data_IF_575549934490
#
_entry.id   IF_575549934490
#
_cell.length_a   1.000
_cell.length_b   1.000
_cell.length_c   1.000
_cell.angle_alpha   90.00
_cell.angle_beta   90.00
_cell.angle_gamma   90.00
#
_symmetry.space_group_name_H-M   'P 1'
#
loop_
_entity.id
_entity.type
_entity.pdbx_description
1 polymer ?
#
# COMPACT_ATOMS: atom_id res chain seq x y z
N UNK A 1 36.47 0.21 -8.61
CA UNK A 1 36.07 -1.07 -9.50
C UNK A 1 34.57 -1.71 -9.39
N UNK A 2 33.79 -1.00 -10.14
CA UNK A 2 32.30 -1.54 -9.81
C UNK A 2 31.60 -3.10 -10.34
N UNK A 3 32.78 -4.13 -10.63
CA UNK A 3 32.85 -4.97 -10.87
C UNK A 3 31.50 -5.96 -10.29
N UNK A 4 31.71 -5.90 -9.06
CA UNK A 4 30.54 -6.93 -8.14
C UNK A 4 29.43 -5.96 -7.29
N UNK A 5 29.06 -4.64 -8.18
CA UNK A 5 28.10 -3.93 -7.63
C UNK A 5 28.18 -3.52 -6.62
N UNK A 6 29.70 -4.02 -5.53
CA UNK A 6 29.23 -3.27 -4.26
C UNK A 6 29.61 -1.65 -4.38
N UNK A 7 28.78 -1.26 -3.35
CA UNK A 7 29.14 0.57 -3.02
C UNK A 7 29.51 0.95 -2.30
N UNK A 8 30.55 2.13 -2.20
CA UNK A 8 31.33 2.59 -1.15
C UNK A 8 30.01 3.00 -0.27
N UNK A 9 30.34 1.93 1.59
CA UNK A 9 29.08 2.86 2.57
C UNK A 9 28.50 1.35 2.91
N UNK A 10 28.35 0.30 1.95
CA UNK A 10 27.79 -0.96 1.89
C UNK A 10 26.62 -1.06 2.86
N UNK A 11 25.86 -0.21 3.09
CA UNK A 11 24.42 0.18 3.77
C UNK A 11 23.49 -0.02 2.83
N UNK A 12 22.20 -0.14 3.51
CA UNK A 12 20.78 -0.38 2.80
C UNK A 12 20.37 1.14 2.37
N UNK A 13 20.90 2.12 2.30
CA UNK A 13 20.47 3.34 1.66
C UNK A 13 21.41 3.65 0.65
N UNK A 14 22.59 3.16 0.77
CA UNK A 14 23.19 3.38 -0.84
C UNK A 14 22.92 2.45 -1.57
N UNK A 15 22.65 1.32 -1.87
CA UNK A 15 21.75 0.36 -2.41
C UNK A 15 20.17 1.10 -2.88
N UNK A 16 19.53 1.44 -2.12
CA UNK A 16 18.09 1.72 -2.16
C UNK A 16 18.43 2.65 -3.41
N UNK A 17 19.64 4.01 -2.66
CA UNK A 17 19.54 5.46 -4.15
C UNK A 17 20.28 4.46 -4.89
N UNK A 18 21.29 4.54 -5.56
CA UNK A 18 21.47 3.83 -6.31
C UNK A 18 20.36 3.03 -7.22
N UNK A 19 20.13 2.28 -6.66
CA UNK A 19 18.90 1.52 -7.92
C UNK A 19 17.54 2.27 -8.19
N UNK A 20 17.06 3.29 -6.82
CA UNK A 20 16.15 3.68 -7.16
C UNK A 20 16.09 5.34 -8.12
N UNK A 21 17.40 6.28 -8.45
CA UNK A 21 18.01 6.77 -9.05
C UNK A 21 18.98 6.23 -10.24
N UNK A 22 18.66 4.69 -10.93
CA UNK A 22 19.23 4.13 -12.06
C UNK A 22 20.82 4.62 -12.19
N UNK A 23 21.28 4.45 -11.04
CA UNK A 23 22.66 4.98 -11.08
C UNK A 23 24.20 4.15 -11.41
N UNK A 24 23.48 2.91 -11.49
CA UNK A 24 23.89 1.69 -11.71
C UNK A 24 23.90 0.98 -13.07
N UNK A 25 25.08 0.77 -13.96
CA UNK A 25 24.72 -0.15 -15.23
C UNK A 25 23.45 -1.28 -15.20
N UNK A 26 23.11 -1.52 -16.00
CA UNK A 26 21.73 -2.18 -15.73
C UNK A 26 22.10 -3.81 -15.40
N UNK A 27 23.33 -4.20 -15.32
CA UNK A 27 23.83 -5.89 -15.51
C UNK A 27 24.07 -6.12 -14.11
N UNK A 28 24.45 -5.15 -13.68
CA UNK A 28 24.82 -4.80 -11.77
C UNK A 28 23.49 -4.92 -11.38
N UNK A 29 22.50 -4.60 -11.60
CA UNK A 29 21.33 -4.10 -10.58
C UNK A 29 20.76 -5.33 -9.90
N UNK A 30 20.44 -6.77 -10.74
CA UNK A 30 20.26 -7.73 -9.73
C UNK A 30 21.36 -8.28 -8.49
N UNK A 31 22.62 -8.03 -9.04
CA UNK A 31 23.98 -7.94 -7.98
C UNK A 31 23.76 -7.21 -6.56
N UNK A 32 23.27 -5.85 -6.92
CA UNK A 32 22.92 -4.60 -6.21
C UNK A 32 21.79 -5.26 -5.37
N UNK A 33 20.59 -5.61 -5.71
CA UNK A 33 19.59 -6.14 -5.14
C UNK A 33 19.94 -7.59 -3.97
N UNK A 34 20.77 -8.01 -4.06
CA UNK A 34 21.33 -9.45 -4.15
C UNK A 34 22.12 -8.28 -2.30
N UNK A 35 23.20 -7.67 -2.83
CA UNK A 35 23.91 -6.98 -1.60
C UNK A 35 22.96 -6.11 -0.76
N UNK A 36 21.30 -5.63 -1.12
CA UNK A 36 20.51 -5.24 -0.21
C UNK A 36 19.77 -5.65 0.98
N UNK A 37 19.47 -7.15 0.26
CA UNK A 37 18.84 -8.43 0.52
C UNK A 37 19.47 -8.85 1.64
N UNK A 38 20.61 -9.18 1.64
CA UNK A 38 21.94 -10.15 2.47
C UNK A 38 22.38 -8.76 3.03
N UNK A 39 22.27 -7.63 3.55
CA UNK A 39 22.45 -6.46 4.07
C UNK A 39 21.17 -6.69 5.00
N UNK A 40 20.10 -6.70 4.53
CA UNK A 40 18.94 -6.37 5.50
C UNK A 40 18.95 -7.87 6.46
N UNK A 41 19.03 -8.97 5.72
CA UNK A 41 18.87 -10.34 6.56
C UNK A 41 20.34 -10.40 7.51
N UNK A 42 21.46 -9.51 7.59
CA UNK A 42 22.12 -9.76 7.86
C UNK A 42 22.18 -8.99 9.63
N UNK A 43 21.05 -8.14 9.40
CA UNK A 43 20.67 -6.93 10.46
C UNK A 43 19.29 -7.89 11.12
N UNK A 44 19.33 -8.95 11.21
CA UNK A 44 17.73 -9.60 11.53
C UNK A 44 16.78 -9.26 10.58
N UNK A 45 16.64 -9.21 9.63
CA UNK A 45 15.31 -8.57 8.80
C UNK A 45 14.84 -7.03 9.19
N UNK A 46 15.84 -5.97 9.71
CA UNK A 46 15.58 -4.92 10.53
C UNK A 46 16.19 -3.94 9.34
N UNK A 47 15.23 -2.76 9.12
CA UNK A 47 15.90 -1.60 8.59
C UNK A 47 16.84 -0.95 8.83
N UNK A 48 17.85 -0.47 8.37
CA UNK A 48 18.72 0.72 8.83
C UNK A 48 18.71 2.14 8.26
N UNK A 49 18.06 2.34 7.41
CA UNK A 49 17.99 3.37 6.83
C UNK A 49 17.65 4.35 7.44
N UNK A 50 17.86 5.49 7.16
CA UNK A 50 17.67 6.97 7.75
C UNK A 50 16.47 7.81 6.59
N UNK A 51 16.38 9.08 7.02
CA UNK A 51 15.40 9.92 6.23
C UNK A 51 15.29 9.63 4.42
N UNK A 52 16.63 10.03 3.98
CA UNK A 52 16.94 9.78 2.54
C UNK A 52 16.73 8.46 2.55
N UNK A 53 17.17 7.26 2.72
CA UNK A 53 16.72 6.18 2.31
C UNK A 53 15.45 4.96 2.27
N UNK A 54 14.55 5.84 3.94
CA UNK A 54 12.68 4.86 4.15
C UNK A 54 12.03 4.97 3.23
N UNK A 55 11.97 5.97 2.42
CA UNK A 55 11.05 6.71 1.05
C UNK A 55 11.14 6.22 0.01
N UNK A 56 12.64 4.85 0.06
CA UNK A 56 12.39 4.26 -1.48
C UNK A 56 12.96 2.98 -1.06
N UNK A 57 12.92 2.31 0.33
CA UNK A 57 13.17 1.29 0.71
C UNK A 57 12.36 0.19 0.30
N UNK A 58 11.22 0.24 0.16
CA UNK A 58 9.90 -0.75 -0.17
C UNK A 58 9.82 -1.01 -1.35
N UNK A 59 9.75 0.45 -2.18
CA UNK A 59 9.46 0.55 -3.60
C UNK A 59 10.48 0.44 -4.21
N UNK A 60 11.49 0.25 -3.64
CA UNK A 60 12.64 -0.09 -4.64
C UNK A 60 13.11 -1.79 -4.23
N UNK A 61 12.96 -2.28 -3.11
CA UNK A 61 12.82 -3.64 -3.30
C UNK A 61 11.63 -4.66 -3.54
N UNK A 62 10.48 -3.98 -4.08
CA UNK A 62 9.17 -4.09 -4.95
C UNK A 62 9.47 -4.23 -5.91
N UNK A 63 10.07 -3.05 -6.30
CA UNK A 63 10.48 -3.01 -8.29
C UNK A 63 11.46 -4.10 -8.34
N UNK A 64 11.96 -4.37 -7.40
CA UNK A 64 13.14 -5.67 -7.67
C UNK A 64 13.02 -6.89 -7.38
N UNK A 65 11.43 -7.29 -7.43
CA UNK A 65 10.77 -8.37 -7.48
C UNK A 65 11.23 -8.77 -6.08
N UNK A 66 11.69 -8.05 -4.97
CA UNK A 66 11.63 -8.71 -3.23
C UNK A 66 10.62 -7.74 -2.45
N UNK A 67 9.31 -8.11 -2.89
CA UNK A 67 7.99 -7.78 -2.14
C UNK A 67 8.14 -8.60 -0.52
N UNK A 68 7.96 -9.58 -0.77
CA UNK A 68 8.33 -10.39 0.13
C UNK A 68 9.44 -9.55 0.78
N UNK A 69 10.29 -9.38 1.16
CA UNK A 69 11.18 -8.63 2.03
C UNK A 69 10.69 -7.87 2.35
N UNK A 70 9.85 -6.74 1.66
CA UNK A 70 9.79 -5.28 2.17
C UNK A 70 8.00 -5.53 2.83
N UNK A 71 7.55 -6.55 2.35
CA UNK A 71 6.41 -6.78 3.43
C UNK A 71 7.04 -7.12 4.94
N UNK A 72 7.84 -7.83 4.94
CA UNK A 72 8.90 -8.62 5.99
C UNK A 72 9.39 -7.44 7.50
N UNK A 73 9.99 -6.32 6.05
CA UNK A 73 10.00 -4.89 7.12
C UNK A 73 8.85 -4.27 7.54
N UNK A 74 7.69 -4.15 6.93
CA UNK A 74 6.86 -3.65 6.89
C UNK A 74 5.83 -4.17 8.26
N UNK A 75 6.38 -5.66 8.62
CA UNK A 75 5.77 -6.32 9.69
C UNK A 75 6.68 -6.38 10.64
N UNK A 76 7.62 -5.95 10.88
CA UNK A 76 8.62 -6.10 12.23
C UNK A 76 7.99 -5.70 13.38
N UNK A 77 8.39 -5.97 14.19
CA UNK A 77 7.68 -5.44 15.36
C UNK A 77 8.64 -5.17 16.29
N UNK A 78 9.70 -5.44 16.14
CA UNK A 78 11.19 -5.50 17.10
C UNK A 78 12.33 -3.93 16.38
N UNK A 79 12.84 -3.30 17.24
CA UNK A 79 13.61 -2.18 17.28
C UNK A 79 14.65 -2.84 16.25
N UNK A 80 14.91 -1.47 15.39
CA UNK A 80 14.21 -0.66 14.67
C UNK A 80 13.06 -0.95 13.58
N UNK A 81 12.03 -0.54 13.43
CA UNK A 81 10.42 -0.60 12.70
C UNK A 81 9.57 -0.14 13.04
N UNK A 82 8.91 0.39 12.05
CA UNK A 82 7.88 1.15 11.91
C UNK A 82 6.52 0.20 13.50
N UNK A 83 6.02 -0.94 13.29
CA UNK A 83 5.91 -1.82 14.41
C UNK A 83 6.36 -2.25 16.04
N UNK A 84 7.36 -1.27 15.74
CA UNK A 84 8.42 -1.33 16.77
C UNK A 84 7.65 -0.08 18.01
N UNK A 85 7.16 1.02 17.03
CA UNK A 85 6.62 2.38 17.73
C UNK A 85 5.25 2.00 18.41
N UNK A 86 4.54 1.56 17.02
CA UNK A 86 2.94 0.85 17.13
C UNK A 86 2.64 0.17 18.21
N UNK A 87 3.82 -0.60 18.21
CA UNK A 87 3.73 -1.68 19.94
C UNK A 87 3.83 -1.13 21.04
N UNK A 88 4.13 0.22 21.40
CA UNK A 88 4.26 1.10 22.37
C UNK A 88 3.27 2.27 22.38
N UNK A 89 2.04 1.99 21.46
CA UNK A 89 1.13 3.05 22.03
C UNK A 89 1.19 4.20 20.90
N UNK A 90 2.33 4.15 19.94
CA UNK A 90 2.61 5.52 19.02
C UNK A 90 1.34 5.63 18.39
N UNK A 91 0.59 6.93 17.91
CA UNK A 91 -0.42 7.20 17.60
C UNK A 91 0.25 8.32 16.29
N UNK A 92 1.41 8.52 15.97
CA UNK A 92 2.17 9.58 14.90
C UNK A 92 3.52 8.49 14.94
N UNK A 93 4.05 8.79 13.68
CA UNK A 93 5.45 8.47 13.07
C UNK A 93 6.55 9.55 13.99
N UNK A 94 7.43 8.38 14.45
CA UNK A 94 8.59 9.22 15.60
C UNK A 94 9.42 9.72 14.63
N UNK A 95 10.26 10.87 15.07
CA UNK A 95 11.32 11.41 14.16
C UNK A 95 12.61 10.70 14.14
N UNK A 96 13.06 9.87 15.62
CA UNK A 96 13.93 8.70 15.43
C UNK A 96 13.12 7.42 15.79
N UNK A 97 13.75 6.33 15.24
CA UNK A 97 13.37 4.79 15.59
C UNK A 97 13.74 4.72 16.62
N UNK A 98 14.66 5.16 17.59
CA UNK A 98 14.70 4.77 18.92
C UNK A 98 14.30 6.12 19.58
N UNK A 99 13.36 7.05 19.13
CA UNK A 99 12.66 7.87 20.34
C UNK A 99 12.41 7.62 21.72
N UNK A 100 12.08 6.13 21.89
CA UNK A 100 11.68 5.62 22.96
C UNK A 100 12.14 4.33 22.94
N UNK A 101 13.04 3.40 23.74
CA UNK A 101 13.46 2.22 23.86
C UNK A 101 13.11 1.36 24.97
N UNK A 102 12.68 0.60 25.24
CA UNK A 102 12.91 -0.26 26.37
C UNK A 102 14.26 -0.29 27.44
N UNK A 103 15.20 -0.66 26.60
CA UNK A 103 16.26 -0.95 27.21
C UNK A 103 17.44 0.73 27.28
N UNK A 104 16.86 1.47 26.82
CA UNK A 104 17.42 3.04 27.14
C UNK A 104 16.50 4.04 26.84
N UNK A 105 15.42 4.06 27.06
CA UNK A 105 14.38 5.05 27.50
C UNK A 105 14.29 6.04 26.53
N UNK A 106 14.15 6.93 27.06
CA UNK A 106 13.62 8.23 25.95
C UNK A 106 14.92 8.64 25.70
N UNK A 107 14.87 9.13 24.16
CA UNK A 107 15.92 9.46 23.64
C UNK A 107 16.37 11.33 24.16
N UNK A 108 17.58 12.03 23.52
CA UNK A 108 17.62 13.26 23.87
C UNK A 108 17.09 14.10 23.73
N UNK A 109 16.38 15.21 24.61
CA UNK A 109 15.33 15.99 24.64
C UNK A 109 15.53 17.15 23.43
N UNK A 110 17.05 17.51 23.40
CA UNK A 110 16.93 18.13 21.85
C UNK A 110 16.81 17.58 20.96
N UNK A 111 16.68 16.97 20.30
CA UNK A 111 15.86 16.25 19.05
C UNK A 111 15.14 14.70 19.00
N UNK A 112 13.91 14.56 19.51
CA UNK A 112 13.33 13.87 19.84
C UNK A 112 11.90 13.91 19.72
N UNK A 113 11.30 14.05 18.47
CA UNK A 113 10.17 14.77 18.33
C UNK A 113 8.87 13.38 18.33
N UNK A 114 7.66 13.51 18.87
CA UNK A 114 7.34 11.99 18.72
C UNK A 114 6.04 12.08 17.35
N UNK A 115 6.09 13.33 16.70
CA UNK A 115 5.52 13.45 15.27
C UNK A 115 6.12 14.42 14.45
N UNK A 116 6.50 13.13 13.61
CA UNK A 116 7.62 13.39 12.32
C UNK A 116 7.52 12.64 11.17
N UNK A 117 6.66 13.43 10.29
CA UNK A 117 6.19 12.02 9.04
C UNK A 117 7.04 11.46 8.32
N UNK A 118 8.60 11.84 8.59
CA UNK A 118 9.38 11.84 7.51
C UNK A 118 9.91 10.26 7.29
N UNK A 119 9.70 9.35 8.98
CA UNK A 119 9.82 7.95 8.68
C UNK A 119 8.02 7.21 7.87
N UNK A 120 6.91 7.89 8.12
CA UNK A 120 5.72 7.56 7.63
C UNK A 120 5.49 7.71 5.78
N UNK A 121 6.67 7.85 5.04
CA UNK A 121 6.90 7.65 3.90
C UNK A 121 6.58 6.56 2.98
N UNK A 122 6.78 5.30 3.92
CA UNK A 122 6.36 3.99 3.69
C UNK A 122 5.01 4.00 3.67
N UNK A 123 3.97 5.05 3.48
CA UNK A 123 2.57 5.22 3.23
C UNK A 123 2.25 5.24 1.91
N UNK A 124 3.59 5.72 0.72
CA UNK A 124 3.80 5.93 -0.65
C UNK A 124 3.65 4.79 -0.85
N UNK A 125 4.22 3.44 -0.28
CA UNK A 125 4.31 2.11 -0.84
C UNK A 125 3.25 1.11 -0.40
N UNK A 126 2.39 1.61 0.66
CA UNK A 126 1.12 1.21 0.69
C UNK A 126 0.12 1.54 -0.27
N UNK A 127 0.30 2.66 -0.54
CA UNK A 127 -0.81 2.89 -1.88
C UNK A 127 -0.38 2.05 -3.11
N UNK A 128 0.95 2.81 -3.20
CA UNK A 128 1.18 2.41 -4.77
C UNK A 128 1.78 0.60 -5.32
N UNK A 129 1.75 -0.03 -4.07
CA UNK A 129 2.45 -1.42 -4.06
C UNK A 129 1.25 -2.04 -3.70
N UNK A 130 1.35 -2.23 -2.32
CA UNK A 130 0.10 -2.80 -2.00
C UNK A 130 -1.34 -2.58 -2.06
N UNK A 131 -1.59 -1.50 -2.35
CA UNK A 131 -2.89 -0.96 -3.11
C UNK A 131 -2.92 -1.02 -4.69
N UNK A 132 -1.83 -1.14 -5.39
CA UNK A 132 -1.31 -0.78 -6.50
C UNK A 132 -2.33 0.20 -7.11
N UNK A 133 -2.39 1.58 -6.34
CA UNK A 133 -2.94 2.82 -7.29
C UNK A 133 -1.70 3.55 -7.15
N UNK A 134 -1.38 3.98 -8.57
CA UNK A 134 -0.42 4.78 -9.23
C UNK A 134 -0.90 5.47 -10.58
N UNK A 135 -0.35 6.81 -10.36
CA UNK A 135 -0.11 7.18 -12.06
C UNK A 135 0.65 6.79 -13.03
N UNK A 136 0.28 6.68 -14.25
CA UNK A 136 1.12 6.58 -15.33
C UNK A 136 1.93 8.18 -15.69
N UNK A 137 3.13 7.90 -16.10
CA UNK A 137 4.26 8.75 -16.57
C UNK A 137 3.51 9.78 -17.34
N UNK A 138 2.70 9.25 -18.53
CA UNK A 138 1.92 10.12 -19.73
C UNK A 138 0.99 10.94 -18.81
N UNK A 139 0.38 10.51 -18.14
CA UNK A 139 -0.80 10.47 -17.47
C UNK A 139 -0.93 11.39 -16.06
N UNK A 140 0.26 12.41 -15.83
CA UNK A 140 -0.13 13.13 -14.84
C UNK A 140 -1.23 13.50 -13.72
N UNK A 141 -1.61 13.51 -12.99
CA UNK A 141 -2.27 13.95 -12.35
C UNK A 141 -3.58 12.82 -12.22
N UNK A 142 -3.38 11.40 -12.33
CA UNK A 142 -4.49 10.75 -12.07
C UNK A 142 -5.41 10.92 -13.80
N UNK A 143 -4.89 11.10 -14.80
CA UNK A 143 -5.70 11.53 -15.51
C UNK A 143 -5.38 9.85 -16.88
N UNK A 144 -4.06 9.55 -16.60
CA UNK A 144 -4.09 7.64 -16.93
C UNK A 144 -3.62 7.17 -15.20
N UNK A 145 -4.27 6.01 -15.10
CA UNK A 145 -4.00 5.38 -13.80
C UNK A 145 -3.11 3.99 -14.13
N UNK A 146 -2.33 3.12 -13.11
CA UNK A 146 -1.91 2.36 -12.72
C UNK A 146 -2.55 1.55 -12.09
N UNK A 147 -3.39 0.26 -12.10
CA UNK A 147 -3.75 -0.10 -11.02
C UNK A 147 -2.64 -2.02 -10.92
N UNK A 148 -1.73 -2.08 -10.00
CA UNK A 148 -1.10 -2.86 -10.50
C UNK A 148 -0.81 -3.31 -8.51
N UNK A 149 -2.15 -4.12 -8.33
CA UNK A 149 -1.70 -4.31 -6.51
C UNK A 149 -0.68 -5.43 -6.42
N UNK A 150 0.21 -5.67 -4.99
CA UNK A 150 1.24 -7.01 -4.87
C UNK A 150 0.71 -7.32 -3.71
N UNK A 151 -0.29 -8.39 -3.55
CA UNK A 151 -0.54 -8.95 -2.24
C UNK A 151 0.43 -9.68 -1.78
N UNK A 152 0.88 -9.98 -0.51
CA UNK A 152 1.72 -10.43 0.22
C UNK A 152 1.68 -10.24 2.21
N UNK A 153 2.79 -10.21 2.67
CA UNK A 153 3.26 -10.54 3.91
C UNK A 153 2.05 -11.06 4.53
N UNK A 154 1.02 -12.03 4.28
CA UNK A 154 -0.07 -12.34 4.96
C UNK A 154 -1.24 -11.53 5.17
N UNK A 155 -1.25 -10.83 4.28
CA UNK A 155 -2.37 -9.46 3.80
C UNK A 155 -3.44 -10.42 3.35
N UNK A 156 -4.61 -10.49 3.65
CA UNK A 156 -5.66 -11.51 3.08
C UNK A 156 -6.51 -10.62 2.26
N UNK A 157 -6.51 -9.18 3.01
CA UNK A 157 -7.76 -7.95 2.19
C UNK A 157 -6.90 -6.80 2.38
N UNK A 158 -6.91 -5.97 1.63
CA UNK A 158 -7.01 -4.71 1.57
C UNK A 158 -8.16 -3.60 0.92
N UNK A 159 -8.18 -2.65 1.19
CA UNK A 159 -8.84 -1.45 0.67
C UNK A 159 -8.46 0.27 0.30
N UNK A 160 -8.20 0.50 -0.37
CA UNK A 160 -7.97 1.57 -0.51
C UNK A 160 -8.62 2.61 -1.73
N UNK A 161 -8.34 3.84 -1.07
CA UNK A 161 -8.98 4.85 -1.84
C UNK A 161 -8.59 6.28 -1.81
N UNK A 162 -8.17 6.84 -3.14
CA UNK A 162 -7.55 8.04 -3.21
C UNK A 162 -8.28 9.04 -4.02
N UNK A 163 -8.71 10.23 -3.55
CA UNK A 163 -9.49 11.45 -4.13
C UNK A 163 -8.24 12.28 -5.30
N UNK A 164 -8.45 11.76 -6.76
CA UNK A 164 -7.86 12.40 -7.49
C UNK A 164 -8.70 13.30 -7.94
N UNK A 165 -8.13 14.55 -9.03
CA UNK A 165 -8.61 15.80 -9.47
C UNK A 165 -9.81 15.16 -10.40
N UNK A 166 -10.14 13.74 -10.78
CA UNK A 166 -11.03 13.67 -11.42
C UNK A 166 -12.00 13.12 -10.90
N UNK A 167 -11.90 12.22 -9.98
CA UNK A 167 -13.04 11.27 -8.47
C UNK A 167 -12.41 10.67 -8.09
N UNK A 168 -12.86 9.83 -7.17
CA UNK A 168 -12.34 8.47 -6.56
C UNK A 168 -11.87 7.78 -7.15
N UNK A 169 -10.65 7.23 -6.92
CA UNK A 169 -10.10 6.10 -7.52
C UNK A 169 -10.40 4.96 -6.26
N UNK A 170 -11.29 3.64 -6.35
CA UNK A 170 -11.03 2.56 -5.45
C UNK A 170 -9.73 1.52 -5.99
N UNK A 171 -10.05 1.02 -4.63
CA UNK A 171 -9.25 -0.79 -4.62
C UNK A 171 -9.14 -1.33 -3.81
N UNK A 172 -10.27 -2.35 -4.17
CA UNK A 172 -9.83 -3.55 -3.14
C UNK A 172 -9.86 -4.91 -3.65
N UNK A 173 -8.95 -5.87 -2.73
CA UNK A 173 -8.58 -7.08 -3.07
C UNK A 173 -8.93 -7.93 -1.57
N UNK A 174 -9.07 -9.35 -1.69
CA UNK A 174 -8.99 -9.97 -0.89
C UNK A 174 -8.88 -11.67 -1.78
N UNK A 175 -7.94 -12.27 -0.81
CA UNK A 175 -7.75 -13.38 -1.12
C UNK A 175 -7.37 -14.51 -0.26
N UNK A 176 -7.27 -15.79 -0.57
CA UNK A 176 -7.09 -16.79 0.65
C UNK A 176 -6.03 -18.03 0.02
N UNK A 177 -5.24 -17.33 -0.90
CA UNK A 177 -3.76 -17.39 -1.28
C UNK A 177 -4.21 -18.37 -2.97
N UNK A 178 -5.32 -18.97 -2.98
CA UNK A 178 -5.73 -19.95 -4.15
C UNK A 178 -6.44 -18.73 -5.11
N UNK A 179 -6.88 -17.87 -4.24
CA UNK A 179 -8.03 -17.22 -5.08
C UNK A 179 -7.85 -15.92 -4.98
N UNK A 180 -8.43 -14.67 -5.52
CA UNK A 180 -8.52 -13.09 -5.44
C UNK A 180 -9.82 -13.02 -5.94
N UNK A 181 -10.29 -11.99 -5.23
CA UNK A 181 -11.49 -11.01 -5.89
C UNK A 181 -11.02 -9.78 -5.59
N UNK A 182 -11.18 -8.48 -6.89
CA UNK A 182 -10.95 -7.29 -6.65
C UNK A 182 -12.26 -6.61 -6.80
N UNK A 183 -12.20 -5.47 -6.88
CA UNK A 183 -12.67 -4.41 -6.97
C UNK A 183 -12.39 -3.06 -7.34
N UNK A 184 -12.09 -2.23 -8.24
CA UNK A 184 -11.83 -1.35 -9.09
C UNK A 184 -12.60 -0.41 -9.33
N UNK A 185 -12.59 0.77 -8.88
CA UNK A 185 -13.31 1.92 -9.46
C UNK A 185 -12.17 3.20 -9.87
N UNK A 186 -12.84 3.57 -11.43
CA UNK A 186 -12.11 4.23 -12.04
C UNK A 186 -12.69 5.50 -12.26
N UNK A 187 -12.55 6.47 -12.20
CA UNK A 187 -13.32 7.87 -12.35
C UNK A 187 -13.42 8.19 -13.71
N UNK A 188 -14.47 9.23 -14.01
CA UNK A 188 -14.61 9.38 -15.43
C UNK A 188 -14.10 10.10 -16.12
N UNK A 189 -13.45 10.56 -17.57
CA UNK A 189 -12.41 11.49 -17.82
C UNK A 189 -11.22 10.74 -17.83
N UNK A 190 -10.78 9.64 -17.12
CA UNK A 190 -9.84 8.96 -16.94
C UNK A 190 -9.31 7.50 -17.18
N UNK A 191 -8.47 6.87 -17.74
CA UNK A 191 -7.96 5.88 -18.11
C UNK A 191 -7.59 4.90 -16.97
N UNK A 192 -7.45 3.62 -17.09
CA UNK A 192 -6.39 2.66 -16.42
C UNK A 192 -5.56 2.03 -16.92
N UNK A 193 -4.40 1.51 -16.62
CA UNK A 193 -3.56 0.50 -17.18
C UNK A 193 -3.63 -0.58 -16.30
N UNK A 194 -4.48 -1.53 -16.06
CA UNK A 194 -4.42 -2.73 -14.74
C UNK A 194 -3.15 -3.57 -15.74
N UNK A 195 -2.71 -4.04 -14.62
CA UNK A 195 -1.34 -5.52 -14.18
C UNK A 195 -1.37 -5.82 -13.55
N UNK A 196 -1.99 -7.10 -13.85
CA UNK A 196 -2.08 -8.25 -12.53
C UNK A 196 -1.08 -9.59 -12.73
N UNK A 197 -0.06 -9.09 -13.28
CA UNK A 197 0.94 -9.75 -13.09
C UNK A 197 1.23 -11.09 -12.07
N UNK A 198 1.07 -10.64 -10.60
CA UNK A 198 0.97 -11.87 -9.61
C UNK A 198 -0.06 -12.78 -9.74
N UNK A 199 -1.02 -12.89 -10.49
CA UNK A 199 -2.19 -14.21 -11.19
C UNK A 199 -1.29 -15.17 -11.50
N UNK A 200 -1.83 -16.35 -11.73
CA UNK A 200 -1.40 -17.81 -11.96
C UNK A 200 -1.37 -17.44 -13.70
N UNK A 201 -2.78 -17.21 -14.02
CA UNK A 201 -2.61 -16.45 -15.81
C UNK A 201 -2.90 -14.69 -15.23
N UNK A 202 -1.55 -14.09 -15.57
CA UNK A 202 -1.19 -12.68 -15.75
C UNK A 202 -2.49 -12.43 -16.74
N UNK A 203 -2.88 -10.99 -16.47
CA UNK A 203 -4.09 -10.74 -16.93
C UNK A 203 -3.59 -8.79 -17.06
N UNK A 204 -3.20 -8.50 -18.14
CA UNK A 204 -3.00 -6.94 -18.81
C UNK A 204 -4.30 -6.69 -19.32
N UNK A 205 -4.69 -5.08 -19.34
CA UNK A 205 -5.70 -4.54 -19.91
C UNK A 205 -5.92 -3.55 -19.32
N UNK A 206 -6.17 -2.48 -20.93
CA UNK A 206 -6.99 -1.22 -20.88
C UNK A 206 -8.05 -1.01 -20.18
N UNK A 207 -8.41 0.15 -19.42
CA UNK A 207 -10.31 0.59 -19.39
C UNK A 207 -10.40 2.00 -19.28
N UNK A 208 -11.64 2.60 -19.55
CA UNK A 208 -12.13 3.34 -19.00
C UNK A 208 -12.27 3.65 -17.53
N UNK A 209 -13.62 5.13 -17.41
CA UNK A 209 -14.25 4.46 -16.86
C UNK A 209 -15.33 3.55 -16.34
N UNK A 210 -15.49 3.56 -14.83
CA UNK A 210 -16.52 2.49 -14.58
C UNK A 210 -15.81 1.72 -13.32
N UNK A 211 -16.81 0.97 -12.83
CA UNK A 211 -16.40 -0.10 -11.51
C UNK A 211 -16.64 -1.45 -12.23
N UNK A 212 -15.39 -2.02 -11.92
CA UNK A 212 -15.26 -3.28 -12.40
C UNK A 212 -14.77 -4.48 -11.12
N UNK A 213 -15.39 -5.27 -11.55
CA UNK A 213 -14.99 -6.96 -10.61
C UNK A 213 -14.34 -7.51 -11.03
N UNK A 214 -13.55 -8.52 -10.51
CA UNK A 214 -12.75 -9.64 -11.25
C UNK A 214 -12.81 -10.83 -9.88
N UNK A 215 -13.37 -12.20 -9.89
CA UNK A 215 -13.55 -12.82 -9.34
C UNK A 215 -12.74 -14.26 -10.03
N UNK A 216 -12.15 -14.51 -8.96
CA UNK A 216 -11.37 -15.99 -9.66
C UNK A 216 -12.78 -17.17 -9.51
N UNK A 217 -13.66 -17.04 -8.75
CA UNK A 217 -14.21 -18.69 -8.38
C UNK A 217 -14.73 -18.96 -10.06
N UNK A 218 -15.39 -18.42 -10.71
CA UNK A 218 -16.16 -18.34 -11.99
C UNK A 218 -14.54 -18.90 -13.21
N UNK A 219 -14.06 -19.96 -13.14
CA UNK A 219 -12.92 -20.37 -14.15
C UNK A 219 -13.69 -21.58 -14.81
N UNK A 220 -14.52 -21.54 -15.17
CA UNK A 220 -15.00 -22.98 -16.05
C UNK A 220 -16.24 -22.58 -17.50
N UNK A 221 -16.36 -21.45 -17.45
CA UNK A 221 -17.26 -21.21 -18.69
C UNK A 221 -16.31 -19.50 -18.87
N UNK A 222 -15.78 -19.65 -20.12
CA UNK A 222 -15.34 -18.80 -21.41
C UNK A 222 -15.67 -17.26 -20.91
N UNK A 223 -15.15 -16.51 -20.37
CA UNK A 223 -14.90 -14.93 -20.58
C UNK A 223 -13.75 -14.08 -19.83
N UNK A 224 -12.76 -13.67 -20.28
CA UNK A 224 -11.75 -13.39 -20.67
C UNK A 224 -11.71 -11.56 -20.36
N UNK A 225 -13.10 -11.20 -19.53
CA UNK A 225 -13.58 -10.14 -19.23
C UNK A 225 -14.16 -9.89 -17.60
N UNK A 226 -12.97 -8.58 -17.46
CA UNK A 226 -13.89 -8.00 -16.05
C UNK A 226 -15.17 -7.02 -16.49
N UNK A 227 -15.95 -7.51 -15.88
CA UNK A 227 -17.29 -7.08 -16.21
C UNK A 227 -17.12 -5.77 -15.32
N UNK A 228 -18.09 -4.53 -16.32
CA UNK A 228 -18.21 -3.67 -15.54
C UNK A 228 -19.25 -3.33 -15.43
N UNK A 229 -19.57 -3.38 -13.46
CA UNK A 229 -20.94 -3.28 -13.44
C UNK A 229 -21.26 -1.46 -13.54
N UNK A 230 -22.30 -1.77 -14.63
CA UNK A 230 -23.21 -0.05 -14.38
C UNK A 230 -23.65 0.32 -13.24
N UNK A 231 -23.89 0.94 -12.43
CA UNK A 231 -25.20 1.36 -11.33
C UNK A 231 -26.00 2.21 -12.12
N UNK A 232 -27.53 1.17 -12.00
CA UNK A 232 -28.72 2.17 -12.19
C UNK A 232 -29.24 2.74 -11.11
N UNK A 233 -30.34 3.63 -11.52
CA UNK A 233 -30.56 5.06 -10.60
C UNK A 233 -31.51 3.89 -9.22
N UNK A 234 -31.05 4.52 -7.97
CA UNK A 234 -32.10 4.27 -7.23
C UNK A 234 -33.45 5.02 -7.27
N UNK A 235 -34.27 3.98 -7.76
CA UNK A 235 -35.55 4.08 -8.14
C UNK A 235 -36.37 3.58 -6.66
N UNK A 236 -37.40 4.40 -6.02
CA UNK A 236 -37.96 3.55 -4.65
C UNK A 236 -39.03 2.21 -5.45
N UNK A 237 -39.08 1.58 -4.53
CA UNK A 237 -40.05 0.49 -4.36
C UNK A 237 -41.29 0.32 -4.78
N UNK A 238 -41.87 0.00 -6.14
CA UNK A 238 -43.42 0.02 -5.68
C UNK A 238 -43.53 -1.63 -4.86
N UNK A 239 -44.74 -2.01 -4.37
CA UNK A 239 -45.77 -2.51 -4.12
C UNK A 239 -46.23 -3.21 -5.00
N UNK A 240 -46.28 -4.44 -4.69
CA UNK A 240 -47.20 -5.56 -5.11
C UNK A 240 -46.84 -6.47 -6.24
N UNK A 241 -47.22 -8.07 -5.62
CA UNK A 241 -48.05 -9.16 -6.13
C UNK A 241 -47.26 -10.08 -7.09
N UNK A 242 -46.48 -10.63 -6.76
CA UNK A 242 -46.44 -12.09 -7.33
C UNK A 242 -46.24 -12.88 -8.55
N UNK A 243 -45.23 -13.70 -8.47
CA UNK A 243 -45.30 -15.16 -9.54
C UNK A 243 -44.21 -15.93 -8.97
N UNK A 244 -44.45 -17.19 -8.50
CA UNK A 244 -44.10 -18.36 -7.97
C UNK A 244 -42.80 -19.40 -8.39
N UNK A 245 -41.92 -19.42 -7.56
CA UNK A 245 -40.84 -20.80 -7.31
C UNK A 245 -39.16 -20.14 -7.81
N UNK A 246 -38.41 -20.23 -6.66
CA UNK A 246 -38.16 -21.19 -5.73
C UNK A 246 -37.23 -20.59 -4.11
N UNK A 247 -37.51 -20.86 -3.65
CA UNK A 247 -36.51 -20.69 -2.47
C UNK A 247 -35.36 -20.64 -2.37
N UNK A 248 -34.64 -20.05 -1.87
CA UNK A 248 -32.95 -19.95 -1.27
C UNK A 248 -33.25 -19.94 -0.01
N UNK A 249 -33.04 -20.81 0.84
CA UNK A 249 -32.90 -20.17 2.48
C UNK A 249 -31.22 -19.79 2.75
N UNK A 250 -31.39 -18.23 3.25
CA UNK A 250 -30.36 -17.79 3.89
C UNK A 250 -30.27 -18.54 5.37
N UNK A 251 -29.48 -19.16 5.65
CA UNK A 251 -28.69 -19.38 6.71
C UNK A 251 -27.68 -18.04 7.20
N UNK A 252 -28.27 -17.76 8.43
CA UNK A 252 -27.76 -16.67 9.09
C UNK A 252 -26.94 -17.22 10.64
N UNK A 253 -26.56 -18.55 10.78
CA UNK A 253 -25.82 -19.15 11.39
C UNK A 253 -24.46 -19.38 11.75
N UNK A 254 -23.75 -18.44 11.49
CA UNK A 254 -22.06 -18.22 11.72
C UNK A 254 -21.78 -17.15 12.15
N UNK A 255 -21.95 -17.23 13.41
CA UNK A 255 -21.05 -16.39 14.62
C UNK A 255 -19.30 -16.23 14.37
N UNK A 256 -18.90 -14.73 13.76
CA UNK A 256 -17.40 -14.37 13.35
C UNK A 256 -17.09 -15.07 14.49
N UNK A 257 -16.13 -15.67 14.30
CA UNK A 257 -14.34 -15.88 15.96
C UNK A 257 -13.77 -14.47 15.52
N UNK A 258 -13.43 -13.83 16.06
CA UNK A 258 -12.47 -12.40 16.84
C UNK A 258 -10.90 -13.36 16.63
N UNK A 259 -10.27 -13.23 15.58
CA UNK A 259 -9.19 -13.28 15.25
C UNK A 259 -7.92 -12.38 14.40
N UNK A 260 -7.44 -11.21 15.81
CA UNK A 260 -6.13 -10.59 15.31
C UNK A 260 -6.31 -9.70 13.68
N UNK A 261 -6.53 -8.84 13.72
CA UNK A 261 -6.22 -7.41 12.26
C UNK A 261 -5.80 -6.08 13.18
N UNK A 262 -4.56 -6.59 13.89
CA UNK A 262 -4.68 -4.77 14.82
C UNK A 262 -3.18 -3.85 14.03
N UNK A 263 -1.81 -4.41 13.89
CA UNK A 263 -0.98 -4.20 13.13
C UNK A 263 -0.98 -3.05 12.21
N UNK A 264 -1.63 -3.49 11.25
CA UNK A 264 -1.77 -2.56 10.08
C UNK A 264 -2.53 -1.67 9.77
N UNK A 265 -3.96 -1.87 10.34
CA UNK A 265 -4.88 -0.88 10.17
C UNK A 265 -4.20 0.65 11.19
N UNK A 266 -3.17 -0.09 12.27
CA UNK A 266 -2.92 0.83 12.88
C UNK A 266 -1.46 1.29 12.02
N UNK A 267 -0.75 1.42 11.31
CA UNK A 267 0.03 2.09 10.57
C UNK A 267 -1.04 2.69 9.52
N UNK A 268 -1.63 2.17 8.61
CA UNK A 268 -2.50 3.11 7.74
C UNK A 268 -3.44 4.59 8.91
N UNK A 269 -3.63 3.91 9.63
CA UNK A 269 -4.63 5.37 10.22
C UNK A 269 -3.44 6.22 10.87
N UNK A 270 -2.01 5.81 10.83
CA UNK A 270 -1.23 6.76 11.75
C UNK A 270 -0.65 7.22 10.10
N UNK A 271 -0.66 7.15 9.13
CA UNK A 271 -0.39 7.75 7.89
C UNK A 271 -1.23 8.82 8.07
N UNK A 272 -2.74 8.98 8.06
CA UNK A 272 -3.67 9.37 7.57
C UNK A 272 -4.27 10.58 8.43
N UNK A 273 -3.73 10.06 9.43
CA UNK A 273 -3.90 11.22 11.07
C UNK A 273 -2.77 12.16 10.70
N UNK A 274 -1.79 11.79 9.95
CA UNK A 274 -0.27 12.82 10.24
C UNK A 274 -0.61 13.61 8.81
N UNK A 275 -1.39 13.05 8.09
CA UNK A 275 -1.63 13.78 6.76
C UNK A 275 -2.46 15.15 7.16
N UNK A 276 -3.70 14.33 7.85
CA UNK A 276 -4.61 15.33 7.95
C UNK A 276 -4.31 16.64 9.28
N UNK A 277 -3.41 16.20 10.10
CA UNK A 277 -2.69 17.13 10.87
C UNK A 277 -1.20 18.22 10.47
N UNK A 278 -0.86 17.36 9.40
CA UNK A 278 0.14 18.58 8.52
C UNK A 278 -1.00 19.78 7.81
N UNK A 279 -2.22 18.80 7.53
CA UNK A 279 -3.42 19.80 6.83
C UNK A 279 -3.75 20.80 7.76
N UNK A 280 -3.74 20.53 8.77
CA UNK A 280 -4.30 21.61 10.10
C UNK A 280 -3.57 22.52 10.13
N UNK A 281 -2.13 22.07 10.50
CA UNK A 281 -0.68 22.93 10.53
C UNK A 281 -0.74 24.20 9.52
N UNK A 282 -1.05 23.55 8.38
CA UNK A 282 -0.62 24.63 7.15
C UNK A 282 -1.98 25.38 6.90
N UNK A 283 -3.26 24.78 7.42
CA UNK A 283 -4.41 25.85 7.67
C UNK A 283 -4.18 26.99 8.21
N UNK A 284 -3.40 27.10 9.64
CA UNK A 284 -3.43 27.71 11.16
C UNK A 284 -1.77 28.58 10.57
N UNK A 285 -0.93 27.74 9.75
CA UNK A 285 -0.14 29.11 9.62
C UNK A 285 -0.37 29.97 7.95
N UNK A 286 -1.25 29.39 7.60
CA UNK A 286 -2.16 30.03 6.21
C UNK A 286 -3.09 31.43 7.17
N UNK A 287 -3.56 31.37 8.22
CA UNK A 287 -4.30 32.61 8.53
C UNK A 287 -6.12 32.18 8.08
N UNK A 288 -6.16 31.35 7.14
CA UNK A 288 -7.30 30.99 7.09
C UNK A 288 -8.39 30.48 8.04
N UNK A 289 -8.70 30.98 9.40
CA UNK A 289 -9.93 30.31 10.00
C UNK A 289 -10.98 31.18 9.95
N UNK A 290 -12.07 30.71 9.03
CA UNK A 290 -13.12 30.58 8.94
C UNK A 290 -14.33 29.95 9.95
N UNK A 291 -14.40 30.08 11.18
CA UNK A 291 -15.61 29.48 12.02
C UNK A 291 -16.63 29.33 10.72
N UNK A 292 -16.74 27.80 10.87
CA UNK A 292 -18.26 27.33 10.67
C UNK A 292 -18.57 26.16 12.32
N UNK A 293 -19.64 26.88 12.96
CA UNK A 293 -20.21 25.75 14.08
C UNK A 293 -20.38 24.56 13.39
#
# INVERSE_FOLDING_TARGET
NTTDATIKGNTQTVYVIAVAFELLPQNLIPLAANHLVDNIKAHDWHLTTGFIGVGYLCPTLSRLGHSDVAYRLLLQDTYPSWGYSIKYNATTIWERWDGWTQEKGFQDPVMNSFNHYSLGSVGRWLFQSVAGIDTHEEGVGFKSIVIAPKPGGNLHKMTARYQSINGLIGMSWETNGANITLTIDIPVNTKAFIDLSFLKQPLHTNVGSGSYIKDNQYLDQIHKTMVCVSGGPVTKAPEGQFGQGHSLNWDTSHTIPPIIESSIWWIIAMVILQLLGAILVLALCCGCIAFIV
#
